data_IF_683738018675
#
_entry.id   IF_683738018675
#
_cell.length_a   1.000
_cell.length_b   1.000
_cell.length_c   1.000
_cell.angle_alpha   90.00
_cell.angle_beta   90.00
_cell.angle_gamma   90.00
#
_symmetry.space_group_name_H-M   'P 1'
#
loop_
_entity.id
_entity.type
_entity.pdbx_description
1 polymer ?
#
# COMPACT_ATOMS: atom_id res chain seq x y z
N UNK A 1 -9.93 -61.04 24.26
CA UNK A 1 -10.28 -59.83 24.51
C UNK A 1 -10.19 -59.70 25.89
N UNK A 2 -9.20 -59.65 26.52
CA UNK A 2 -9.14 -59.73 28.22
C UNK A 2 -10.50 -57.92 28.35
N UNK A 3 -11.18 -57.96 29.61
CA UNK A 3 -12.32 -56.77 29.50
C UNK A 3 -13.36 -57.55 30.79
N UNK A 4 -13.50 -56.57 31.20
CA UNK A 4 -14.63 -56.54 32.33
C UNK A 4 -16.17 -56.66 31.89
N UNK A 5 -16.71 -58.11 32.13
CA UNK A 5 -18.32 -58.44 31.88
C UNK A 5 -18.85 -57.30 32.36
N UNK A 6 -19.95 -56.72 31.42
CA UNK A 6 -20.80 -55.53 31.80
C UNK A 6 -21.93 -56.46 32.40
N UNK A 7 -22.93 -57.97 31.95
CA UNK A 7 -23.99 -58.45 32.08
C UNK A 7 -24.17 -58.73 33.13
N UNK A 8 -23.56 -58.41 34.45
CA UNK A 8 -24.18 -58.77 35.71
C UNK A 8 -24.17 -56.99 36.45
N UNK A 9 -24.32 -56.39 36.54
CA UNK A 9 -23.54 -55.13 37.01
C UNK A 9 -24.75 -54.35 36.54
N UNK A 10 -25.88 -54.19 36.88
CA UNK A 10 -27.40 -53.68 37.39
C UNK A 10 -27.47 -52.08 37.52
N UNK A 11 -25.93 -51.36 37.96
CA UNK A 11 -25.59 -50.04 38.18
C UNK A 11 -24.86 -49.26 37.19
N UNK A 12 -24.47 -49.63 35.95
CA UNK A 12 -23.62 -49.33 35.29
C UNK A 12 -24.74 -49.05 33.95
N UNK A 13 -24.57 -47.25 33.11
CA UNK A 13 -25.48 -46.46 32.72
C UNK A 13 -24.94 -47.44 31.34
N UNK A 14 -26.33 -47.70 30.25
CA UNK A 14 -25.81 -48.30 28.69
C UNK A 14 -24.76 -47.69 28.24
N UNK A 15 -24.93 -45.88 28.29
CA UNK A 15 -23.74 -45.44 27.76
C UNK A 15 -22.21 -45.96 27.71
N UNK A 16 -21.77 -46.44 28.51
CA UNK A 16 -20.57 -47.53 29.14
C UNK A 16 -20.17 -48.87 28.82
N UNK A 17 -21.26 -49.46 27.91
CA UNK A 17 -21.27 -50.53 27.43
C UNK A 17 -21.22 -50.72 25.90
N UNK A 18 -20.07 -51.66 25.87
CA UNK A 18 -19.73 -51.83 24.34
C UNK A 18 -20.80 -52.81 23.73
N UNK A 19 -21.84 -52.30 22.95
CA UNK A 19 -23.05 -53.35 21.98
C UNK A 19 -22.55 -54.56 21.53
N UNK A 20 -21.42 -54.59 20.83
CA UNK A 20 -20.75 -55.40 20.38
C UNK A 20 -20.16 -56.35 21.51
N UNK A 21 -19.02 -56.24 22.18
CA UNK A 21 -18.50 -57.20 23.01
C UNK A 21 -19.41 -57.46 24.38
N UNK A 22 -20.33 -56.18 24.61
CA UNK A 22 -21.24 -56.16 26.11
C UNK A 22 -19.74 -56.54 27.02
N UNK A 23 -18.91 -55.38 27.03
CA UNK A 23 -17.80 -55.20 27.98
C UNK A 23 -18.32 -53.92 28.35
N UNK A 24 -17.39 -53.37 29.49
CA UNK A 24 -17.20 -52.16 29.38
C UNK A 24 -16.38 -51.55 28.24
N UNK A 25 -16.66 -50.19 27.79
CA UNK A 25 -16.31 -50.07 26.38
C UNK A 25 -14.03 -49.34 27.00
N UNK A 26 -13.64 -49.72 25.53
CA UNK A 26 -12.19 -49.80 25.66
C UNK A 26 -11.57 -49.26 24.85
N UNK A 27 -11.15 -48.25 24.88
CA UNK A 27 -10.75 -47.17 23.68
C UNK A 27 -11.89 -46.92 22.75
N UNK A 28 -12.66 -45.91 23.52
CA UNK A 28 -14.03 -45.87 23.06
C UNK A 28 -13.45 -44.84 22.02
N UNK A 29 -14.86 -45.17 20.47
CA UNK A 29 -14.52 -44.24 19.76
C UNK A 29 -16.49 -43.68 19.32
N UNK A 30 -16.29 -42.44 19.33
CA UNK A 30 -18.22 -42.11 18.66
C UNK A 30 -17.80 -41.79 17.32
N UNK A 31 -19.24 -42.31 16.90
CA UNK A 31 -19.29 -42.16 15.53
C UNK A 31 -20.38 -40.96 15.46
N UNK A 32 -19.98 -40.15 14.68
CA UNK A 32 -20.26 -38.45 15.19
C UNK A 32 -21.98 -38.44 14.43
N UNK A 33 -22.11 -39.11 13.36
CA UNK A 33 -23.61 -38.90 12.61
C UNK A 33 -24.53 -39.64 13.60
N UNK A 34 -24.46 -40.61 14.42
CA UNK A 34 -25.47 -41.50 15.13
C UNK A 34 -24.99 -41.54 16.41
N UNK A 35 -23.67 -40.97 16.79
CA UNK A 35 -23.73 -41.19 18.62
C UNK A 35 -23.24 -42.34 19.47
N UNK A 36 -23.68 -43.52 18.90
CA UNK A 36 -23.39 -44.77 18.92
C UNK A 36 -21.84 -44.94 19.49
N UNK A 37 -21.29 -45.61 20.67
CA UNK A 37 -20.03 -45.67 21.16
C UNK A 37 -19.27 -47.00 21.12
N UNK A 38 -18.86 -47.29 20.43
CA UNK A 38 -17.68 -49.18 20.43
C UNK A 38 -16.42 -48.85 21.08
N UNK A 39 -15.97 -50.34 21.26
CA UNK A 39 -14.44 -50.47 21.55
C UNK A 39 -13.67 -49.96 20.27
N UNK A 40 -12.31 -49.13 20.21
CA UNK A 40 -11.92 -49.15 18.86
C UNK A 40 -11.98 -50.58 17.95
N UNK A 41 -10.84 -51.97 18.82
CA UNK A 41 -11.01 -52.80 18.27
C UNK A 41 -12.11 -53.32 17.99
N UNK A 42 -12.94 -53.19 18.52
CA UNK A 42 -14.60 -53.53 18.16
C UNK A 42 -15.35 -53.53 16.75
N UNK A 43 -15.13 -52.25 16.25
CA UNK A 43 -15.43 -51.23 15.10
C UNK A 43 -14.34 -51.33 13.72
N UNK A 44 -12.74 -51.57 14.34
CA UNK A 44 -11.77 -51.05 13.80
C UNK A 44 -11.40 -52.58 12.91
N UNK A 45 -12.10 -53.06 12.49
CA UNK A 45 -11.70 -54.71 11.83
C UNK A 45 -11.46 -54.97 10.36
N UNK A 46 -11.34 -53.95 9.77
CA UNK A 46 -11.29 -54.46 8.15
C UNK A 46 -10.50 -52.63 7.55
N UNK A 47 -10.17 -52.54 6.23
CA UNK A 47 -9.24 -51.42 6.08
C UNK A 47 -10.06 -50.79 5.09
N UNK A 48 -11.50 -50.91 4.66
CA UNK A 48 -12.65 -49.92 4.20
C UNK A 48 -12.11 -48.39 4.72
N UNK A 49 -12.89 -47.70 3.40
CA UNK A 49 -12.78 -45.96 4.23
C UNK A 49 -13.92 -45.77 4.57
N UNK A 50 -15.25 -46.55 4.57
CA UNK A 50 -16.23 -46.14 4.94
C UNK A 50 -16.71 -47.62 6.58
N UNK A 51 -17.22 -47.18 7.34
CA UNK A 51 -17.71 -47.78 8.71
C UNK A 51 -19.18 -48.05 8.41
N UNK A 52 -20.20 -48.86 8.31
CA UNK A 52 -21.64 -49.01 9.00
C UNK A 52 -21.30 -49.11 10.60
N UNK A 53 -22.55 -48.34 10.97
CA UNK A 53 -22.89 -48.54 12.56
C UNK A 53 -23.35 -49.96 12.70
N UNK A 54 -22.61 -51.17 13.79
CA UNK A 54 -23.23 -52.23 13.83
C UNK A 54 -24.78 -51.62 14.69
N UNK A 55 -25.05 -50.69 15.03
CA UNK A 55 -26.48 -50.81 15.82
C UNK A 55 -27.24 -49.94 15.05
N UNK A 56 -27.28 -48.95 13.56
CA UNK A 56 -28.00 -48.48 13.04
C UNK A 56 -28.24 -48.48 11.69
N UNK A 57 -27.12 -49.03 11.34
CA UNK A 57 -25.96 -49.47 9.96
C UNK A 57 -26.08 -47.91 9.26
N UNK A 58 -25.68 -46.66 9.88
CA UNK A 58 -25.33 -45.61 9.23
C UNK A 58 -23.81 -45.83 8.82
N UNK A 59 -23.48 -44.81 7.71
CA UNK A 59 -22.81 -45.62 7.09
C UNK A 59 -21.66 -43.58 7.11
N UNK A 60 -20.74 -44.12 7.72
CA UNK A 60 -19.93 -43.06 8.41
C UNK A 60 -18.09 -43.29 7.94
N UNK A 61 -17.66 -41.97 7.07
CA UNK A 61 -16.58 -42.13 7.01
C UNK A 61 -15.40 -42.05 7.89
N UNK A 62 -14.47 -42.71 8.08
CA UNK A 62 -13.44 -43.28 8.76
C UNK A 62 -12.86 -42.13 9.00
N UNK A 63 -12.52 -41.00 8.85
CA UNK A 63 -12.17 -39.56 8.76
C UNK A 63 -12.62 -38.93 10.27
N UNK A 64 -13.71 -39.29 10.05
CA UNK A 64 -14.81 -38.22 10.66
C UNK A 64 -15.02 -39.07 12.12
N UNK A 65 -14.55 -40.23 12.50
CA UNK A 65 -14.03 -41.01 13.79
C UNK A 65 -13.59 -40.20 14.88
N UNK A 66 -14.90 -39.83 15.56
CA UNK A 66 -14.28 -38.99 16.91
C UNK A 66 -13.79 -40.29 17.74
N UNK A 67 -12.31 -39.97 18.07
CA UNK A 67 -11.40 -40.51 19.17
C UNK A 67 -11.96 -39.62 20.45
N UNK A 68 -12.55 -40.15 21.16
CA UNK A 68 -12.97 -38.93 22.39
C UNK A 68 -11.72 -39.21 23.28
N UNK A 69 -11.21 -37.75 23.90
CA UNK A 69 -9.93 -38.32 24.46
C UNK A 69 -9.83 -39.03 25.60
N UNK A 70 -9.11 -39.44 25.70
CA UNK A 70 -9.13 -39.89 27.52
C UNK A 70 -9.23 -39.77 28.23
N UNK A 71 -9.40 -38.24 28.47
CA UNK A 71 -9.49 -37.26 29.55
C UNK A 71 -10.99 -37.19 29.85
N UNK A 72 -12.17 -37.39 28.99
CA UNK A 72 -12.88 -37.57 28.38
C UNK A 72 -14.14 -38.49 29.29
N UNK A 73 -13.71 -39.77 29.28
CA UNK A 73 -14.30 -41.23 29.30
C UNK A 73 -13.71 -41.41 30.88
N UNK A 74 -12.88 -41.77 31.14
CA UNK A 74 -12.29 -42.26 32.81
C UNK A 74 -11.71 -41.47 33.68
N UNK A 75 -11.81 -39.84 33.50
CA UNK A 75 -11.55 -39.19 34.63
C UNK A 75 -12.93 -37.97 34.72
N UNK A 76 -14.25 -38.28 34.38
CA UNK A 76 -15.46 -37.68 34.87
C UNK A 76 -15.84 -38.14 36.18
N UNK A 77 -15.91 -36.79 37.22
CA UNK A 77 -16.28 -37.50 38.41
C UNK A 77 -17.38 -38.51 38.50
N UNK A 78 -18.57 -38.46 37.62
CA UNK A 78 -19.59 -39.35 37.32
C UNK A 78 -19.37 -40.79 37.12
N UNK A 79 -18.01 -41.11 36.11
CA UNK A 79 -17.47 -42.12 36.25
C UNK A 79 -16.83 -42.83 37.29
N UNK A 80 -15.72 -41.88 37.92
CA UNK A 80 -14.73 -42.27 38.97
C UNK A 80 -15.94 -42.94 39.83
N UNK A 81 -17.10 -41.69 40.08
CA UNK A 81 -18.16 -42.45 40.91
C UNK A 81 -19.00 -43.62 40.59
N UNK A 82 -19.12 -43.78 39.74
CA UNK A 82 -19.87 -45.18 39.22
C UNK A 82 -19.07 -46.42 39.53
N UNK A 83 -17.92 -46.66 39.11
CA UNK A 83 -16.56 -47.69 39.33
C UNK A 83 -16.57 -47.37 41.17
N UNK A 84 -16.55 -46.30 41.82
CA UNK A 84 -16.21 -46.05 43.43
C UNK A 84 -17.53 -46.45 43.63
N UNK A 85 -18.78 -46.42 43.52
CA UNK A 85 -19.76 -46.65 43.81
C UNK A 85 -19.83 -48.24 43.73
N UNK A 86 -19.56 -48.95 42.46
CA UNK A 86 -19.70 -50.22 42.88
C UNK A 86 -18.49 -51.51 43.28
N UNK A 87 -17.45 -50.49 42.99
CA UNK A 87 -16.40 -50.76 43.97
C UNK A 87 -16.58 -50.92 45.91
N UNK A 88 -17.45 -49.72 46.65
CA UNK A 88 -17.71 -49.61 48.02
C UNK A 88 -19.14 -50.38 47.89
N UNK A 89 -20.07 -50.61 47.39
CA UNK A 89 -21.32 -51.56 46.81
C UNK A 89 -20.48 -53.40 47.31
N UNK A 90 -19.73 -53.45 46.31
CA UNK A 90 -19.27 -54.84 46.98
C UNK A 90 -18.08 -54.85 47.72
N UNK A 91 -17.37 -54.43 48.51
CA UNK A 91 -16.98 -53.66 49.78
C UNK A 91 -17.72 -53.65 50.77
N UNK A 92 -18.99 -53.41 50.66
CA UNK A 92 -20.30 -53.20 51.87
C UNK A 92 -20.51 -54.28 51.83
N UNK A 93 -21.08 -55.08 50.75
CA UNK A 93 -21.55 -56.90 50.70
C UNK A 93 -20.14 -57.96 51.07
N UNK A 94 -19.06 -57.28 51.19
CA UNK A 94 -17.71 -58.14 51.74
C UNK A 94 -17.97 -58.10 53.50
N UNK A 95 -18.16 -56.17 53.74
CA UNK A 95 -18.38 -56.43 55.42
C UNK A 95 -19.14 -56.91 55.98
N UNK A 96 -20.34 -57.08 55.06
CA UNK A 96 -21.52 -57.38 55.82
C UNK A 96 -21.92 -59.00 56.09
N UNK A 97 -20.75 -59.71 55.75
CA UNK A 97 -20.59 -60.92 55.62
C UNK A 97 -19.35 -61.43 56.77
N UNK A 98 -19.63 -61.22 57.62
CA UNK A 98 -18.64 -61.35 59.27
C UNK A 98 -18.29 -62.99 58.70
N UNK A 99 -16.61 -62.82 58.19
CA UNK A 99 -16.26 -64.69 58.61
C UNK A 99 -15.75 -64.59 59.69
N UNK A 100 -16.54 -65.61 60.10
CA UNK A 100 -16.34 -66.13 61.69
C UNK A 100 -15.31 -67.34 61.33
N UNK A 101 -14.56 -67.53 61.22
CA UNK A 101 -13.43 -68.59 61.52
C UNK A 101 -13.66 -69.12 62.97
N UNK A 102 -14.52 -69.98 62.80
CA UNK A 102 -14.35 -71.05 64.03
C UNK A 102 -14.25 -71.91 63.63
N UNK A 103 -13.82 -72.63 64.15
CA UNK A 103 -13.14 -74.44 64.01
C UNK A 103 -13.32 -74.88 64.92
N UNK A 104 -14.48 -75.81 64.39
CA UNK A 104 -14.58 -77.11 65.12
C UNK A 104 -15.41 -78.10 64.05
N UNK A 105 -14.99 -79.09 63.50
CA UNK A 105 -14.73 -80.51 63.04
C UNK A 105 -16.30 -80.84 63.19
N UNK A 106 -16.63 -81.43 61.85
CA UNK A 106 -17.71 -82.49 61.48
C UNK A 106 -19.18 -82.24 60.98
N UNK A 107 -18.85 -82.86 59.97
CA UNK A 107 -20.24 -83.40 59.04
C UNK A 107 -21.12 -81.99 58.91
N UNK A 108 -21.32 -81.98 57.35
CA UNK A 108 -22.33 -82.10 56.71
C UNK A 108 -22.36 -81.89 55.67
N UNK A 109 -22.53 -82.86 54.00
CA UNK A 109 -21.94 -81.86 52.64
C UNK A 109 -22.95 -80.98 52.24
N UNK A 110 -22.28 -79.51 52.03
CA UNK A 110 -22.89 -78.25 51.23
C UNK A 110 -22.15 -77.35 51.22
N UNK A 111 -20.99 -77.16 51.97
CA UNK A 111 -19.78 -75.61 52.50
C UNK A 111 -18.94 -75.94 51.40
N UNK A 112 -18.53 -76.77 51.10
CA UNK A 112 -17.43 -76.99 50.01
C UNK A 112 -18.16 -76.52 48.30
N UNK A 113 -19.14 -76.08 48.26
CA UNK A 113 -19.60 -75.49 46.85
C UNK A 113 -19.75 -74.12 47.06
N UNK A 114 -19.37 -73.31 48.17
CA UNK A 114 -19.85 -72.52 48.57
C UNK A 114 -18.55 -71.43 48.97
N UNK A 115 -17.64 -72.32 49.41
CA UNK A 115 -16.17 -71.66 49.38
C UNK A 115 -15.13 -71.31 48.06
N UNK A 116 -15.34 -72.61 47.36
CA UNK A 116 -14.79 -72.91 46.12
C UNK A 116 -15.56 -71.57 44.89
N UNK A 117 -16.94 -70.74 44.94
CA UNK A 117 -17.68 -70.02 44.32
C UNK A 117 -16.78 -68.64 44.83
N UNK A 118 -16.91 -68.64 46.16
CA UNK A 118 -15.92 -67.24 46.65
C UNK A 118 -14.88 -66.96 46.26
N UNK A 119 -13.90 -67.90 46.21
CA UNK A 119 -12.74 -67.67 45.86
C UNK A 119 -12.11 -67.77 44.21
N UNK A 120 -13.55 -68.10 43.44
CA UNK A 120 -13.58 -68.13 42.02
C UNK A 120 -14.11 -66.67 41.87
N UNK A 121 -14.53 -66.05 42.41
CA UNK A 121 -15.17 -64.13 42.39
C UNK A 121 -14.24 -63.46 42.91
N UNK A 122 -13.22 -63.84 43.74
CA UNK A 122 -12.14 -63.07 44.59
C UNK A 122 -11.03 -63.06 42.83
N UNK A 123 -11.00 -64.16 42.80
CA UNK A 123 -9.82 -64.48 41.73
C UNK A 123 -9.77 -63.92 40.23
N UNK A 124 -11.68 -63.83 39.90
CA UNK A 124 -12.16 -62.68 39.02
C UNK A 124 -12.34 -61.39 38.88
N UNK A 125 -12.08 -60.67 40.43
CA UNK A 125 -11.83 -59.46 40.47
C UNK A 125 -10.04 -59.17 40.35
N UNK A 126 -9.65 -59.60 40.71
CA UNK A 126 -8.25 -59.69 40.99
C UNK A 126 -7.34 -59.63 39.44
N UNK A 127 -7.74 -60.86 38.89
CA UNK A 127 -8.17 -60.63 36.87
C UNK A 127 -8.30 -59.17 36.61
N UNK A 128 -9.55 -58.91 36.94
CA UNK A 128 -10.26 -57.44 36.33
C UNK A 128 -9.08 -56.27 36.71
N UNK A 129 -8.22 -56.23 37.89
CA UNK A 129 -7.83 -55.22 38.40
C UNK A 129 -6.36 -55.50 37.67
N UNK A 130 -5.89 -56.83 37.91
CA UNK A 130 -4.30 -56.84 36.55
C UNK A 130 -4.37 -56.31 35.17
N UNK A 131 -5.58 -56.60 34.27
CA UNK A 131 -5.91 -56.43 33.30
C UNK A 131 -6.09 -55.12 33.68
N UNK A 132 -6.55 -54.07 34.29
CA UNK A 132 -7.07 -52.89 34.32
C UNK A 132 -5.71 -52.02 34.58
N UNK A 133 -5.04 -52.69 35.12
CA UNK A 133 -3.30 -52.35 35.67
C UNK A 133 -3.04 -52.32 34.29
N UNK A 134 -2.70 -53.56 33.68
CA UNK A 134 -2.35 -53.90 32.43
C UNK A 134 -2.50 -52.66 31.23
N UNK A 135 -3.27 -52.12 30.85
CA UNK A 135 -4.39 -51.50 30.02
C UNK A 135 -3.88 -49.92 30.74
N UNK A 136 -3.73 -49.24 31.71
CA UNK A 136 -3.07 -48.42 32.61
C UNK A 136 -1.86 -47.86 31.86
N UNK A 137 -0.55 -49.28 32.13
CA UNK A 137 0.85 -49.05 32.16
C UNK A 137 0.79 -48.61 30.51
N UNK A 138 0.32 -49.58 29.54
CA UNK A 138 0.73 -49.69 28.09
C UNK A 138 -0.24 -48.10 27.57
N UNK A 139 -1.41 -47.30 28.55
CA UNK A 139 -2.08 -45.85 28.13
C UNK A 139 -0.88 -44.89 28.32
N UNK A 140 0.52 -45.56 29.68
CA UNK A 140 1.04 -44.33 30.14
C UNK A 140 2.25 -44.56 29.40
N UNK A 141 2.89 -45.36 28.65
CA UNK A 141 3.68 -45.54 27.42
C UNK A 141 3.17 -44.98 26.16
N UNK A 142 2.10 -45.07 25.94
CA UNK A 142 1.78 -43.99 25.00
C UNK A 142 1.90 -43.20 24.39
N UNK A 143 1.41 -42.11 25.85
CA UNK A 143 1.33 -41.01 26.19
C UNK A 143 2.73 -40.00 26.44
N UNK A 144 3.61 -41.17 26.72
CA UNK A 144 5.20 -40.95 27.03
C UNK A 144 5.52 -40.73 25.92
N UNK A 145 5.48 -41.81 25.51
CA UNK A 145 5.84 -41.43 23.19
C UNK A 145 5.47 -40.95 22.82
N UNK A 146 3.97 -40.47 22.43
CA UNK A 146 3.54 -38.90 22.17
C UNK A 146 4.00 -37.73 22.52
N UNK A 147 4.13 -37.75 23.71
CA UNK A 147 5.45 -36.46 24.67
C UNK A 147 6.77 -36.34 24.17
N UNK A 148 7.15 -37.36 23.64
CA UNK A 148 8.21 -37.47 23.16
C UNK A 148 8.70 -36.59 21.92
N UNK A 149 8.04 -37.32 20.91
CA UNK A 149 7.84 -37.68 19.67
C UNK A 149 7.18 -35.60 19.70
N UNK A 150 6.45 -35.23 20.15
CA UNK A 150 5.85 -33.84 20.33
C UNK A 150 7.13 -33.22 20.64
N UNK A 151 8.29 -33.24 21.76
CA UNK A 151 8.96 -32.56 22.24
C UNK A 151 10.32 -32.63 21.19
N UNK A 152 10.35 -33.64 20.01
CA UNK A 152 11.74 -33.64 19.24
C UNK A 152 10.69 -32.44 18.21
N UNK A 153 9.41 -32.52 17.77
CA UNK A 153 8.81 -32.31 16.44
C UNK A 153 9.18 -30.54 17.03
N UNK A 154 8.48 -29.56 18.03
CA UNK A 154 8.50 -28.45 18.50
C UNK A 154 9.66 -27.86 17.95
N UNK A 155 11.21 -28.10 18.18
CA UNK A 155 12.52 -27.51 17.91
C UNK A 155 12.17 -27.43 16.40
N UNK A 156 11.82 -28.40 15.51
CA UNK A 156 12.14 -28.59 13.88
C UNK A 156 11.10 -27.53 13.24
N UNK A 157 9.99 -27.41 13.89
CA UNK A 157 8.87 -26.13 13.80
C UNK A 157 9.50 -25.06 14.35
N UNK A 158 10.07 -24.89 15.22
CA UNK A 158 10.37 -23.53 15.54
C UNK A 158 11.62 -22.90 15.01
N UNK A 159 12.17 -23.94 14.21
CA UNK A 159 13.48 -23.98 12.72
C UNK A 159 12.84 -23.03 11.57
N UNK A 160 11.85 -23.76 11.52
CA UNK A 160 11.34 -23.68 9.83
C UNK A 160 10.24 -22.29 10.25
N UNK A 161 10.06 -22.42 11.40
CA UNK A 161 8.96 -20.55 11.41
C UNK A 161 10.25 -19.64 11.51
N UNK A 162 11.16 -19.51 11.82
CA UNK A 162 12.10 -18.92 12.23
C UNK A 162 12.82 -18.67 10.53
N UNK A 163 13.21 -19.39 10.03
CA UNK A 163 13.26 -19.02 8.14
C UNK A 163 12.66 -18.62 7.69
N UNK A 164 11.11 -18.76 7.84
CA UNK A 164 10.09 -18.35 7.43
C UNK A 164 10.38 -16.87 7.66
N UNK A 165 10.23 -16.25 9.01
CA UNK A 165 10.11 -15.03 9.58
C UNK A 165 10.89 -14.37 9.07
N UNK A 166 12.50 -14.59 8.86
CA UNK A 166 13.55 -13.93 8.33
C UNK A 166 13.24 -13.75 6.72
N UNK A 167 12.86 -14.69 6.06
CA UNK A 167 12.19 -14.25 4.51
C UNK A 167 11.06 -13.98 4.29
N UNK A 168 10.02 -13.87 5.07
CA UNK A 168 8.95 -12.39 5.44
C UNK A 168 10.14 -10.69 5.73
N UNK A 169 10.97 -11.05 6.70
CA UNK A 169 11.45 -9.47 7.07
C UNK A 169 12.14 -8.77 5.80
N UNK A 170 13.03 -10.07 5.40
CA UNK A 170 13.78 -9.46 3.45
C UNK A 170 12.87 -9.16 2.98
N UNK A 171 11.60 -9.72 2.39
CA UNK A 171 10.71 -9.46 1.18
C UNK A 171 9.90 -8.38 2.04
N UNK A 172 9.57 -7.72 2.71
CA UNK A 172 9.11 -6.53 3.26
C UNK A 172 10.18 -5.59 3.37
N UNK A 173 11.68 -5.69 3.47
CA UNK A 173 12.32 -4.61 3.40
C UNK A 173 12.40 -4.12 1.54
N UNK A 174 12.38 -5.57 1.12
CA UNK A 174 12.62 -5.23 -0.62
C UNK A 174 11.64 -4.19 -0.96
N UNK A 175 10.12 -4.96 -0.73
CA UNK A 175 9.12 -4.18 -1.31
C UNK A 175 8.82 -2.52 -0.63
N UNK A 176 9.28 -2.05 0.87
CA UNK A 176 9.56 -0.79 1.03
C UNK A 176 10.50 -0.29 -0.03
N UNK A 177 11.86 -0.55 -0.32
CA UNK A 177 12.70 -0.56 -1.37
C UNK A 177 11.67 -0.21 -3.04
N UNK A 178 11.29 -0.97 -3.02
CA UNK A 178 10.16 -0.84 -4.07
C UNK A 178 9.37 0.38 -4.36
N UNK A 179 8.18 0.29 -3.11
CA UNK A 179 7.46 1.17 -3.00
C UNK A 179 8.31 2.57 -3.30
N UNK A 180 9.28 2.70 -2.64
CA UNK A 180 9.90 4.06 -2.14
C UNK A 180 10.27 4.71 -4.34
N UNK A 181 11.23 3.70 -5.03
CA UNK A 181 11.11 3.70 -6.34
C UNK A 181 10.17 3.85 -6.91
N UNK A 182 9.10 3.36 -6.78
CA UNK A 182 7.62 3.82 -7.32
C UNK A 182 7.19 5.51 -7.27
N UNK A 183 7.71 5.56 -6.33
CA UNK A 183 7.12 7.16 -5.72
C UNK A 183 7.73 7.86 -6.25
N UNK A 184 9.61 7.88 -6.52
CA UNK A 184 10.11 8.48 -7.53
C UNK A 184 10.07 8.13 -9.11
N UNK A 185 9.94 7.36 -9.53
CA UNK A 185 9.27 7.21 -10.98
C UNK A 185 7.95 7.98 -10.87
N UNK A 186 6.48 8.11 -10.14
CA UNK A 186 5.58 8.66 -10.25
C UNK A 186 5.69 10.27 -10.03
N UNK A 187 6.70 10.52 -9.16
CA UNK A 187 7.28 12.24 -9.25
C UNK A 187 7.87 12.51 -10.74
N UNK A 188 8.65 11.53 -11.31
CA UNK A 188 9.48 11.76 -12.19
C UNK A 188 8.67 12.16 -13.67
N UNK A 189 7.83 11.17 -13.72
CA UNK A 189 6.54 11.09 -14.75
C UNK A 189 5.65 12.41 -14.45
N UNK A 190 5.21 12.88 -13.33
CA UNK A 190 4.70 14.08 -13.13
C UNK A 190 4.87 15.42 -13.50
N UNK A 191 6.45 15.46 -13.45
CA UNK A 191 6.91 16.10 -13.76
C UNK A 191 7.51 16.08 -15.24
N UNK A 192 7.52 15.34 -16.05
CA UNK A 192 7.62 14.89 -17.02
C UNK A 192 6.50 15.57 -18.24
N UNK A 193 5.38 15.36 -17.19
CA UNK A 193 3.85 15.76 -18.04
C UNK A 193 4.03 17.30 -17.80
N UNK A 194 4.46 17.77 -16.84
CA UNK A 194 4.54 19.40 -16.90
C UNK A 194 4.80 19.83 -17.62
N UNK A 195 6.40 19.34 -18.11
CA UNK A 195 7.25 19.95 -19.27
C UNK A 195 6.68 19.60 -20.19
N UNK A 196 5.97 18.72 -20.76
CA UNK A 196 5.45 18.27 -22.27
C UNK A 196 3.88 19.08 -22.39
N UNK A 197 3.45 19.67 -21.39
CA UNK A 197 2.50 20.36 -21.35
C UNK A 197 2.62 21.60 -21.43
N UNK A 198 4.26 22.09 -20.97
CA UNK A 198 4.69 23.39 -21.10
C UNK A 198 5.25 24.05 -22.93
N UNK A 199 5.50 22.66 -23.55
CA UNK A 199 5.89 22.35 -24.38
C UNK A 199 4.40 22.48 -25.35
N UNK A 200 3.56 22.58 -25.39
CA UNK A 200 2.00 23.20 -26.16
C UNK A 200 2.27 24.31 -25.98
N UNK A 201 2.57 24.94 -25.35
CA UNK A 201 2.03 26.75 -25.47
C UNK A 201 3.99 27.06 -25.83
N UNK A 202 4.62 26.62 -26.58
CA UNK A 202 6.06 27.32 -27.13
C UNK A 202 5.77 28.02 -28.06
N UNK A 203 6.03 29.73 -28.20
CA UNK A 203 5.57 30.56 -28.70
C UNK A 203 7.09 30.98 -29.94
N UNK A 204 7.04 31.30 -31.11
CA UNK A 204 7.87 31.78 -32.06
C UNK A 204 7.87 32.94 -32.50
N UNK A 205 7.07 33.63 -31.87
CA UNK A 205 6.53 35.38 -32.28
C UNK A 205 7.11 36.34 -31.42
N UNK A 206 7.99 36.23 -30.35
CA UNK A 206 8.08 36.85 -29.33
C UNK A 206 7.28 37.29 -28.33
N UNK A 207 6.42 36.53 -28.41
CA UNK A 207 5.13 36.59 -27.13
C UNK A 207 5.08 35.37 -26.31
N UNK A 208 4.78 35.38 -24.93
CA UNK A 208 4.31 34.07 -24.27
C UNK A 208 3.57 34.85 -23.53
N UNK A 209 2.04 34.14 -23.43
CA UNK A 209 1.31 34.29 -22.80
C UNK A 209 1.85 33.00 -21.31
N UNK A 210 1.72 33.21 -20.00
CA UNK A 210 2.35 32.72 -18.89
C UNK A 210 1.20 32.26 -17.94
N UNK A 211 0.83 31.45 -18.08
CA UNK A 211 -0.39 30.83 -17.12
C UNK A 211 0.10 30.12 -15.69
N UNK A 212 -0.26 31.22 -14.72
CA UNK A 212 0.64 30.79 -13.59
C UNK A 212 -0.97 29.94 -12.38
N UNK A 213 -0.78 28.73 -12.47
CA UNK A 213 -2.09 27.92 -11.67
C UNK A 213 -1.22 27.34 -10.04
N UNK A 214 -2.51 27.43 -9.32
CA UNK A 214 -1.67 27.15 -7.59
C UNK A 214 -1.05 27.80 -7.24
N UNK A 215 -1.32 29.31 -7.50
CA UNK A 215 -1.25 30.43 -7.06
C UNK A 215 -0.51 30.78 -5.50
N UNK A 216 -2.36 30.09 -4.76
CA UNK A 216 -1.70 30.45 -3.47
C UNK A 216 -1.18 29.42 -2.69
N UNK A 217 -0.52 28.10 -2.82
CA UNK A 217 0.36 27.38 -3.17
C UNK A 217 1.71 28.13 -3.30
N UNK A 218 2.03 28.32 -4.42
CA UNK A 218 3.45 29.32 -4.76
C UNK A 218 3.55 30.60 -3.86
N UNK A 219 2.44 31.04 -3.39
CA UNK A 219 2.70 32.26 -2.70
C UNK A 219 3.14 31.96 -0.97
N UNK A 220 2.45 30.69 -0.69
CA UNK A 220 2.76 30.35 0.59
C UNK A 220 4.18 30.06 0.63
N UNK A 221 5.02 29.23 -0.50
CA UNK A 221 5.98 28.61 -0.46
C UNK A 221 7.31 29.78 -0.98
N UNK A 222 6.97 31.12 -1.81
CA UNK A 222 7.45 32.07 -1.81
C UNK A 222 7.63 33.23 -0.62
N UNK A 223 6.41 32.94 0.55
CA UNK A 223 6.66 33.80 2.38
C UNK A 223 7.28 32.71 2.88
N UNK A 224 7.34 31.73 2.44
CA UNK A 224 8.13 30.70 3.77
C UNK A 224 9.55 30.57 3.32
N UNK A 225 9.66 31.08 2.08
CA UNK A 225 11.40 31.01 1.79
C UNK A 225 11.53 29.37 1.13
N UNK A 226 10.74 28.24 0.79
CA UNK A 226 10.82 26.95 0.59
C UNK A 226 11.31 27.43 -1.03
N UNK A 227 10.26 27.92 -2.04
CA UNK A 227 10.90 28.53 -2.97
C UNK A 227 10.65 29.59 -3.22
N UNK A 228 11.43 30.55 -3.79
CA UNK A 228 11.49 32.25 -3.40
C UNK A 228 11.14 32.32 -4.93
N UNK A 229 11.41 32.09 -5.99
CA UNK A 229 11.15 32.25 -7.45
C UNK A 229 10.77 31.17 -8.22
N UNK A 230 10.02 31.46 -9.57
CA UNK A 230 9.23 30.53 -10.35
C UNK A 230 9.38 31.24 -11.80
N UNK A 231 9.87 30.05 -12.75
CA UNK A 231 10.38 30.46 -14.36
C UNK A 231 8.99 29.88 -15.01
N UNK A 232 8.75 30.84 -16.14
CA UNK A 232 8.29 30.45 -17.25
C UNK A 232 8.63 29.81 -18.12
N UNK A 233 8.17 28.42 -19.30
CA UNK A 233 8.17 27.92 -19.98
C UNK A 233 8.63 28.96 -21.23
N UNK A 234 9.99 28.25 -21.71
CA UNK A 234 10.57 28.88 -22.68
C UNK A 234 9.90 29.21 -23.57
N UNK A 235 10.35 30.51 -24.32
CA UNK A 235 9.72 30.73 -25.98
C UNK A 235 10.68 32.01 -26.38
N UNK A 236 10.59 31.94 -28.25
CA UNK A 236 11.12 32.08 -28.59
C UNK A 236 10.59 33.43 -29.65
N UNK A 237 11.58 34.14 -30.25
CA UNK A 237 11.77 35.27 -31.40
C UNK A 237 11.36 34.42 -32.70
N UNK A 238 11.53 33.61 -33.17
CA UNK A 238 11.26 33.12 -34.15
C UNK A 238 11.55 31.76 -34.19
N UNK A 239 11.30 30.55 -34.84
CA UNK A 239 11.59 29.16 -34.88
C UNK A 239 13.19 29.07 -34.92
N UNK A 240 14.10 30.23 -35.12
CA UNK A 240 15.70 30.25 -35.26
C UNK A 240 15.96 31.15 -34.74
N UNK A 241 15.18 31.93 -33.87
CA UNK A 241 15.70 33.16 -32.81
C UNK A 241 16.27 32.93 -31.69
N UNK A 242 16.36 33.96 -31.05
CA UNK A 242 16.43 34.14 -29.06
C UNK A 242 15.47 33.41 -28.33
N UNK A 243 16.06 32.12 -27.96
CA UNK A 243 15.40 31.55 -26.59
C UNK A 243 15.36 32.11 -25.46
N UNK A 244 14.68 32.49 -25.02
CA UNK A 244 14.05 33.65 -23.92
C UNK A 244 12.56 32.85 -22.66
N UNK A 245 12.85 33.29 -21.73
CA UNK A 245 12.43 33.57 -20.94
C UNK A 245 11.50 34.26 -19.51
N UNK A 246 10.44 34.01 -18.81
CA UNK A 246 10.69 34.92 -17.46
C UNK A 246 10.71 34.41 -15.83
N UNK A 247 11.96 35.06 -14.96
CA UNK A 247 11.29 34.92 -13.89
C UNK A 247 10.57 35.33 -12.77
N UNK A 248 9.84 35.14 -12.07
CA UNK A 248 8.71 35.65 -11.02
C UNK A 248 9.33 35.37 -9.47
N UNK A 249 9.24 36.55 -9.04
CA UNK A 249 9.74 36.20 -7.17
C UNK A 249 7.92 37.04 -6.81
N UNK A 250 7.24 35.79 -6.52
CA UNK A 250 6.19 36.37 -5.75
C UNK A 250 5.79 37.17 -4.48
N UNK A 251 6.78 36.79 -4.03
CA UNK A 251 7.24 37.85 -2.77
C UNK A 251 8.45 38.32 -2.24
N UNK A 252 8.61 38.96 -3.59
CA UNK A 252 9.87 40.17 -4.40
C UNK A 252 11.22 39.51 -4.49
N UNK A 253 12.35 40.20 -5.05
CA UNK A 253 13.45 40.11 -4.71
C UNK A 253 14.18 41.48 -4.81
N UNK A 254 15.49 41.58 -4.08
CA UNK A 254 16.70 42.37 -3.41
C UNK A 254 16.00 43.64 -2.58
N UNK A 255 16.09 44.86 -3.16
CA UNK A 255 14.90 45.97 -2.28
C UNK A 255 13.53 45.90 -2.57
N UNK A 256 12.84 45.06 -3.30
CA UNK A 256 11.89 44.75 -3.48
C UNK A 256 11.12 43.52 -2.79
N UNK A 257 11.96 42.99 -1.93
CA UNK A 257 11.48 41.73 -1.25
C UNK A 257 10.01 41.89 -0.27
N UNK A 258 9.35 40.99 -0.05
CA UNK A 258 8.09 41.41 0.96
C UNK A 258 7.26 43.04 0.65
N UNK A 259 7.70 43.72 -0.14
CA UNK A 259 6.83 44.72 -0.34
C UNK A 259 6.04 44.46 -2.26
N UNK A 260 6.79 44.03 -3.05
CA UNK A 260 6.27 43.85 -4.57
C UNK A 260 6.58 42.70 -5.16
N UNK A 261 5.68 42.15 -5.99
CA UNK A 261 6.18 41.26 -6.76
C UNK A 261 7.11 41.72 -7.94
N UNK A 262 8.59 41.14 -8.32
CA UNK A 262 9.73 41.15 -8.77
C UNK A 262 8.87 40.40 -10.18
N UNK A 263 9.37 40.96 -11.36
CA UNK A 263 9.08 40.32 -12.38
C UNK A 263 10.53 40.43 -12.96
N UNK A 264 11.74 39.51 -14.00
CA UNK A 264 12.50 39.24 -14.41
C UNK A 264 12.33 38.81 -16.10
N UNK A 265 13.10 39.30 -17.06
CA UNK A 265 13.45 38.74 -18.53
C UNK A 265 14.40 37.92 -17.85
N UNK A 266 14.34 36.33 -19.07
CA UNK A 266 16.42 35.51 -18.63
C UNK A 266 15.99 35.47 -20.36
N UNK A 267 17.53 35.84 -20.88
CA UNK A 267 17.77 35.31 -21.74
C UNK A 267 18.44 34.36 -21.59
N UNK A 268 18.18 32.97 -22.86
CA UNK A 268 18.53 31.51 -22.49
C UNK A 268 19.59 31.37 -23.85
N UNK A 269 20.79 30.57 -23.66
CA UNK A 269 21.56 29.75 -24.59
C UNK A 269 20.65 29.09 -25.62
N UNK A 270 20.57 29.86 -26.87
CA UNK A 270 20.13 29.01 -28.00
C UNK A 270 20.70 28.45 -28.90
N UNK A 271 20.67 27.07 -29.72
CA UNK A 271 20.98 26.58 -30.36
C UNK A 271 21.83 27.61 -31.61
N UNK A 272 20.48 28.42 -32.04
CA UNK A 272 21.48 29.66 -33.07
C UNK A 272 21.71 30.57 -32.85
N UNK A 273 22.30 30.57 -31.70
CA UNK A 273 23.19 31.88 -30.67
C UNK A 273 24.18 32.27 -31.79
N UNK A 274 25.11 31.47 -32.82
CA UNK A 274 25.83 31.87 -33.62
C UNK A 274 25.71 33.01 -34.57
N UNK A 275 24.25 32.73 -35.27
CA UNK A 275 23.41 33.73 -36.56
C UNK A 275 23.09 34.65 -35.74
N UNK A 276 22.45 34.76 -34.40
CA UNK A 276 22.29 36.30 -34.26
C UNK A 276 23.11 37.62 -33.40
N UNK A 277 22.32 38.53 -33.53
CA UNK A 277 23.07 39.92 -33.01
C UNK A 277 23.13 39.64 -31.51
N UNK A 278 24.58 39.90 -30.94
CA UNK A 278 24.11 40.26 -29.41
C UNK A 278 24.94 41.60 -29.52
N UNK A 279 25.00 42.17 -28.64
CA UNK A 279 24.36 42.55 -27.44
C UNK A 279 22.56 42.04 -27.27
N UNK A 280 21.62 41.27 -26.68
CA UNK A 280 20.25 41.34 -26.88
C UNK A 280 20.00 43.33 -26.81
N UNK A 281 19.21 43.62 -27.63
CA UNK A 281 18.84 44.83 -27.81
C UNK A 281 17.21 45.68 -27.89
N UNK A 282 16.53 44.06 -27.25
CA UNK A 282 15.16 44.72 -27.48
C UNK A 282 14.23 45.19 -26.63
N UNK A 283 13.03 46.17 -26.91
CA UNK A 283 12.00 46.39 -25.88
C UNK A 283 11.83 45.00 -25.23
N UNK A 284 11.30 45.02 -23.79
CA UNK A 284 11.13 44.23 -23.30
C UNK A 284 9.58 44.94 -22.78
N UNK A 285 8.40 44.16 -22.89
CA UNK A 285 7.05 44.53 -22.24
C UNK A 285 7.00 43.75 -21.56
N UNK A 286 5.76 43.70 -20.08
CA UNK A 286 5.37 42.75 -19.43
C UNK A 286 3.99 43.30 -19.29
N UNK A 287 2.87 42.73 -18.66
CA UNK A 287 1.56 42.64 -19.06
C UNK A 287 0.99 42.20 -18.00
N UNK A 288 0.64 41.91 -16.74
CA UNK A 288 -0.29 41.32 -16.13
C UNK A 288 -1.85 41.54 -16.23
N UNK A 289 -2.54 40.64 -16.53
CA UNK A 289 -3.93 40.56 -16.94
C UNK A 289 -4.68 40.69 -16.01
N UNK A 290 -5.51 42.04 -16.11
CA UNK A 290 -7.26 41.79 -14.96
C UNK A 290 -7.98 40.98 -15.33
N UNK A 291 -8.67 40.20 -15.00
CA UNK A 291 -9.07 38.94 -15.35
C UNK A 291 -10.86 39.73 -15.35
N UNK A 292 -11.13 40.45 -15.16
CA UNK A 292 -12.25 41.32 -14.94
C UNK A 292 -12.61 42.03 -16.29
N UNK A 293 -13.91 42.10 -16.49
CA UNK A 293 -14.48 42.85 -17.53
C UNK A 293 -13.92 44.33 -17.95
N UNK A 294 -13.10 45.18 -16.88
CA UNK A 294 -12.90 46.08 -16.97
C UNK A 294 -11.11 45.98 -17.97
N UNK A 295 -10.82 44.95 -17.78
CA UNK A 295 -9.65 44.48 -18.56
C UNK A 295 -8.57 46.09 -18.25
N UNK A 296 -8.45 46.30 -17.33
CA UNK A 296 -6.98 47.23 -16.91
C UNK A 296 -5.58 46.65 -16.10
N UNK A 297 -5.39 46.11 -17.16
CA UNK A 297 -3.78 45.20 -16.81
C UNK A 297 -2.76 46.64 -16.54
N UNK A 298 -2.23 45.54 -15.70
CA UNK A 298 -0.49 46.51 -15.16
C UNK A 298 0.58 46.23 -16.36
N UNK A 299 0.85 47.17 -16.90
CA UNK A 299 1.68 47.25 -18.18
C UNK A 299 2.80 47.98 -17.47
N UNK A 300 4.09 46.82 -17.80
CA UNK A 300 5.29 48.02 -18.12
C UNK A 300 6.59 47.40 -18.39
N UNK A 301 7.43 48.18 -18.83
CA UNK A 301 8.52 47.72 -19.88
C UNK A 301 10.04 48.35 -19.56
N UNK A 302 10.76 47.68 -20.03
CA UNK A 302 12.51 48.24 -20.01
C UNK A 302 12.98 48.15 -22.10
N UNK A 303 14.32 48.44 -21.84
CA UNK A 303 15.13 48.53 -23.02
C UNK A 303 16.23 47.82 -21.91
N UNK A 304 16.90 46.61 -22.76
CA UNK A 304 17.84 46.31 -22.01
C UNK A 304 19.26 47.05 -22.19
N UNK A 305 19.93 47.27 -20.97
CA UNK A 305 21.55 47.99 -21.15
C UNK A 305 22.22 47.22 -21.61
N UNK A 306 22.80 47.32 -22.83
CA UNK A 306 23.94 46.70 -23.85
C UNK A 306 25.61 46.09 -23.09
N UNK A 307 25.57 47.15 -21.83
CA UNK A 307 26.38 46.71 -20.94
C UNK A 307 26.38 45.72 -19.78
N UNK A 308 25.00 45.63 -19.57
CA UNK A 308 25.29 44.60 -18.88
C UNK A 308 25.39 43.09 -19.19
N UNK A 309 25.83 42.04 -18.05
CA UNK A 309 25.94 41.06 -18.74
C UNK A 309 24.84 40.02 -18.85
N UNK A 310 23.66 40.63 -18.18
CA UNK A 310 22.25 39.52 -18.73
C UNK A 310 21.82 39.89 -19.93
N UNK A 311 22.56 40.34 -21.17
CA UNK A 311 22.05 40.71 -22.23
C UNK A 311 23.21 40.34 -23.48
N UNK A 312 24.57 39.72 -23.02
CA UNK A 312 25.35 39.14 -24.06
C UNK A 312 25.26 37.98 -24.20
N UNK A 313 25.72 37.61 -25.46
CA UNK A 313 25.36 36.59 -25.43
C UNK A 313 25.80 35.02 -24.38
N UNK A 314 24.99 34.37 -24.54
CA UNK A 314 24.94 33.73 -23.41
C UNK A 314 26.23 32.12 -23.29
N UNK A 315 26.65 32.01 -22.24
CA UNK A 315 27.73 31.33 -22.32
C UNK A 315 27.41 30.15 -21.40
N UNK A 316 26.66 30.18 -20.69
CA UNK A 316 25.63 28.85 -19.50
C UNK A 316 24.66 29.29 -19.86
N UNK A 317 23.76 28.11 -19.17
CA UNK A 317 21.83 27.69 -20.00
C UNK A 317 21.51 29.35 -19.90
N UNK A 318 21.56 29.76 -18.89
CA UNK A 318 20.78 31.02 -19.16
C UNK A 318 22.26 32.13 -18.31
N UNK A 319 21.10 33.39 -18.55
CA UNK A 319 22.23 34.65 -18.13
C UNK A 319 21.43 35.18 -16.97
N UNK A 320 21.88 35.94 -16.21
CA UNK A 320 21.14 36.65 -15.11
C UNK A 320 20.36 37.77 -15.36
N UNK A 321 19.36 37.21 -14.64
CA UNK A 321 17.92 37.62 -14.98
C UNK A 321 17.83 39.15 -14.76
N UNK A 322 17.22 40.65 -15.42
CA UNK A 322 17.10 41.53 -15.67
C UNK A 322 15.32 41.62 -15.93
N UNK A 323 15.16 43.11 -15.39
CA UNK A 323 13.45 43.62 -15.18
C UNK A 323 12.99 44.18 -13.93
N UNK A 324 12.46 44.41 -13.37
CA UNK A 324 11.47 44.81 -12.71
C UNK A 324 11.32 44.63 -11.48
N UNK A 325 12.02 45.23 -10.38
CA UNK A 325 12.28 44.70 -9.21
C UNK A 325 10.70 44.94 -8.43
N UNK A 326 9.95 46.35 -8.92
CA UNK A 326 8.89 46.75 -8.39
C UNK A 326 7.77 46.75 -9.40
N UNK A 327 7.18 45.39 -9.38
CA UNK A 327 6.55 45.41 -10.84
C UNK A 327 5.08 45.83 -10.46
N UNK A 328 4.74 45.20 -9.03
CA UNK A 328 3.49 45.40 -8.42
C UNK A 328 3.65 44.98 -7.36
N UNK A 329 2.83 46.15 -6.24
CA UNK A 329 2.55 46.79 -4.93
C UNK A 329 2.31 45.02 -4.38
N UNK A 330 2.47 44.37 -3.76
CA UNK A 330 1.81 43.21 -2.77
C UNK A 330 0.18 43.16 -2.28
N UNK A 331 0.60 44.54 -1.85
CA UNK A 331 -1.08 44.84 -1.62
C UNK A 331 -1.90 44.51 -2.46
N UNK A 332 -1.82 45.29 -3.63
CA UNK A 332 -2.62 45.32 -4.91
C UNK A 332 -3.20 43.72 -4.91
N UNK A 333 -2.34 42.59 -4.86
CA UNK A 333 -2.46 41.42 -4.87
C UNK A 333 -3.17 40.33 -4.06
N UNK A 334 -2.71 40.73 -2.27
CA UNK A 334 -2.97 39.87 -1.87
C UNK A 334 -4.81 40.39 -1.30
N UNK A 335 -5.17 41.79 -1.58
CA UNK A 335 -6.35 42.24 -1.56
C UNK A 335 -7.35 40.95 -2.10
N UNK A 336 -8.36 40.57 -0.87
CA UNK A 336 -9.75 39.74 -1.11
C UNK A 336 -10.67 40.19 -2.61
N UNK A 337 -10.87 39.43 -3.46
CA UNK A 337 -11.19 39.70 -4.72
C UNK A 337 -10.45 40.50 -5.78
N UNK A 338 -9.39 40.69 -5.51
CA UNK A 338 -8.31 41.64 -6.32
C UNK A 338 -8.56 40.51 -8.20
N UNK A 339 -8.64 41.80 -8.73
CA UNK A 339 -8.72 41.69 -10.09
C UNK A 339 -7.49 40.45 -11.14
N UNK A 340 -6.47 40.37 -10.85
CA UNK A 340 -5.36 40.05 -11.18
C UNK A 340 -5.56 38.17 -10.82
N UNK A 341 -5.88 37.65 -10.06
CA UNK A 341 -6.19 36.27 -9.54
C UNK A 341 -7.78 35.81 -9.30
N UNK A 342 -7.88 35.05 -10.67
CA UNK A 342 -8.97 34.35 -10.43
C UNK A 342 -9.40 32.85 -10.06
N UNK A 343 -9.85 31.92 -10.21
CA UNK A 343 -9.34 30.55 -9.69
C UNK A 343 -8.46 30.25 -9.69
N UNK A 344 -7.76 30.44 -8.64
CA UNK A 344 -6.32 30.25 -8.04
C UNK A 344 -4.96 30.36 -9.27
N UNK A 345 -4.98 31.28 -9.96
CA UNK A 345 -4.57 31.71 -11.48
C UNK A 345 -4.33 32.49 -11.84
N UNK A 346 -2.75 33.00 -12.46
CA UNK A 346 -2.79 34.25 -12.94
C UNK A 346 -2.40 34.12 -14.05
N UNK A 347 -2.10 35.32 -14.82
CA UNK A 347 -1.68 35.48 -15.99
C UNK A 347 -0.41 36.72 -16.05
N UNK A 348 0.49 36.16 -17.08
CA UNK A 348 1.15 37.24 -17.30
C UNK A 348 1.75 37.05 -18.47
N UNK A 349 1.55 37.92 -20.05
CA UNK A 349 2.03 38.62 -20.83
C UNK A 349 3.61 39.28 -20.64
N UNK A 350 4.22 38.42 -21.60
CA UNK A 350 5.50 39.10 -22.09
C UNK A 350 5.64 39.48 -23.59
N UNK A 351 6.21 40.44 -24.04
CA UNK A 351 6.38 40.43 -25.23
C UNK A 351 7.90 41.57 -25.54
N UNK A 352 8.61 40.98 -26.75
CA UNK A 352 9.64 41.40 -27.01
C UNK A 352 9.33 41.88 -28.33
N UNK A 353 9.84 43.32 -28.63
CA UNK A 353 9.86 44.29 -29.85
C UNK A 353 10.86 44.20 -30.77
N UNK A 354 10.29 43.05 -31.88
CA UNK A 354 11.39 42.44 -32.75
C UNK A 354 11.56 43.42 -34.06
N UNK A 355 10.99 44.38 -33.90
CA UNK A 355 10.53 45.46 -35.60
C UNK A 355 11.69 46.60 -35.51
N UNK A 356 12.21 46.88 -34.56
CA UNK A 356 13.58 47.44 -34.94
C UNK A 356 14.71 46.44 -36.15
N UNK A 357 13.96 45.75 -36.63
CA UNK A 357 14.81 45.36 -38.00
C UNK A 357 16.16 46.34 -37.98
N UNK A 358 17.07 45.73 -37.39
CA UNK A 358 18.67 46.38 -38.27
C UNK A 358 18.83 46.62 -39.87
N UNK A 359 19.22 48.05 -39.93
CA UNK A 359 19.31 48.88 -41.19
C UNK A 359 20.27 47.77 -42.56
N UNK A 360 20.98 46.81 -41.52
CA UNK A 360 21.82 45.74 -41.96
C UNK A 360 20.84 44.57 -42.48
N UNK A 361 19.99 44.13 -42.06
CA UNK A 361 19.43 43.15 -42.44
C UNK A 361 17.87 43.79 -43.52
N UNK A 362 17.39 44.66 -43.26
CA UNK A 362 16.64 44.95 -44.24
C UNK A 362 16.58 44.49 -45.99
N UNK A 363 18.00 44.67 -46.52
CA UNK A 363 17.99 44.00 -47.84
C UNK A 363 17.29 42.83 -47.78
N UNK A 364 17.78 41.65 -46.59
CA UNK A 364 17.58 40.15 -46.39
C UNK A 364 15.73 40.24 -46.77
N UNK A 365 15.46 40.80 -46.08
CA UNK A 365 14.04 40.81 -45.66
C UNK A 365 13.21 41.26 -46.73
N UNK A 366 13.45 42.14 -47.42
CA UNK A 366 12.91 42.32 -48.51
C UNK A 366 12.90 41.67 -49.85
N UNK A 367 13.88 40.66 -49.33
CA UNK A 367 14.63 40.05 -51.11
C UNK A 367 15.31 40.64 -51.93
N UNK A 368 15.87 42.06 -51.55
CA UNK A 368 16.63 43.26 -52.25
C UNK A 368 17.90 42.50 -53.12
N UNK A 369 17.63 41.77 -54.40
CA UNK A 369 19.02 41.99 -54.67
C UNK A 369 20.43 42.58 -54.73
N UNK A 370 21.04 42.12 -54.28
CA UNK A 370 22.26 43.06 -54.15
C UNK A 370 22.64 43.76 -55.31
N UNK A 371 22.61 43.10 -56.63
CA UNK A 371 22.82 43.81 -57.53
C UNK A 371 22.33 44.96 -58.12
N UNK A 372 21.33 45.26 -57.58
CA UNK A 372 20.56 46.26 -57.42
C UNK A 372 21.35 47.67 -57.54
N UNK A 373 21.30 48.71 -58.39
CA UNK A 373 22.06 50.39 -58.21
C UNK A 373 21.19 50.83 -56.91
N UNK A 374 21.76 51.48 -56.05
CA UNK A 374 21.46 51.66 -54.52
C UNK A 374 20.76 52.55 -54.19
N UNK A 375 20.01 53.56 -55.55
CA UNK A 375 18.91 54.48 -55.31
C UNK A 375 17.76 53.46 -55.35
N UNK A 376 17.97 52.77 -55.95
CA UNK A 376 16.58 51.46 -56.40
C UNK A 376 16.45 50.55 -55.52
N UNK A 377 17.33 50.55 -54.57
CA UNK A 377 17.21 49.89 -53.07
C UNK A 377 17.27 49.83 -51.99
N UNK A 378 17.70 51.42 -52.20
CA UNK A 378 16.90 52.93 -50.91
C UNK A 378 15.82 53.22 -51.46
N UNK A 379 14.84 52.94 -52.71
CA UNK A 379 13.11 52.72 -53.13
C UNK A 379 12.32 52.24 -52.48
N UNK A 380 12.61 50.97 -52.45
CA UNK A 380 12.16 49.66 -52.05
C UNK A 380 11.94 49.54 -51.08
N UNK A 381 13.38 50.06 -49.90
CA UNK A 381 12.93 49.75 -48.87
C UNK A 381 12.02 51.18 -47.83
N UNK A 382 12.03 52.55 -48.70
CA UNK A 382 11.25 53.24 -48.53
C UNK A 382 9.97 52.93 -48.65
N UNK A 383 9.36 52.24 -49.62
CA UNK A 383 7.96 51.71 -50.02
C UNK A 383 7.81 50.11 -49.03
N UNK A 384 8.17 49.86 -48.85
CA UNK A 384 8.09 48.68 -47.60
C UNK A 384 7.91 49.04 -46.20
N UNK A 385 8.74 50.35 -46.33
CA UNK A 385 8.77 50.95 -44.38
C UNK A 385 7.15 51.55 -44.40
N UNK A 386 6.52 52.22 -45.55
CA UNK A 386 5.43 52.57 -45.40
C UNK A 386 4.20 51.66 -45.67
N UNK A 387 4.39 50.79 -46.26
CA UNK A 387 3.34 49.46 -46.11
C UNK A 387 3.38 49.01 -45.08
N UNK A 388 4.07 48.62 -44.17
CA UNK A 388 4.15 48.43 -42.62
C UNK A 388 3.89 49.44 -41.98
N UNK A 389 3.71 50.43 -42.15
CA UNK A 389 2.98 51.26 -41.15
C UNK A 389 1.85 51.81 -41.85
N UNK A 390 1.29 51.37 -42.66
CA UNK A 390 -0.31 51.23 -43.18
C UNK A 390 -0.80 50.44 -42.75
N UNK A 391 -0.24 48.90 -42.55
CA UNK A 391 -0.90 47.48 -42.04
C UNK A 391 -0.97 47.89 -40.60
N UNK A 392 -0.32 48.29 -39.44
CA UNK A 392 -0.21 48.91 -38.39
C UNK A 392 -1.54 49.79 -38.09
N UNK A 393 -1.80 50.95 -39.27
CA UNK A 393 -2.66 51.47 -39.11
C UNK A 393 -4.38 51.13 -39.32
N UNK A 394 -4.32 49.81 -39.95
CA UNK A 394 -5.38 48.96 -40.13
C UNK A 394 -5.63 47.72 -38.86
N UNK A 395 -5.05 47.79 -38.26
CA UNK A 395 -4.66 46.13 -37.51
C UNK A 395 -5.53 47.39 -36.01
N UNK A 396 -4.81 48.68 -36.03
CA UNK A 396 -5.73 49.54 -34.90
C UNK A 396 -7.59 49.86 -34.84
N UNK A 397 -7.69 49.53 -35.75
CA UNK A 397 -9.41 49.80 -36.76
C UNK A 397 -9.74 48.37 -36.75
N UNK A 398 -9.61 47.37 -36.29
CA UNK A 398 -10.35 46.05 -36.41
C UNK A 398 -10.33 45.45 -35.27
N UNK A 399 -10.71 46.36 -34.18
CA UNK A 399 -11.24 45.94 -32.49
C UNK A 399 -12.36 45.97 -32.77
N UNK A 400 -13.08 44.55 -32.53
CA UNK A 400 -14.60 44.69 -32.51
C UNK A 400 -15.01 44.72 -31.24
N UNK A 401 -15.65 46.17 -31.67
CA UNK A 401 -16.67 46.78 -30.55
C UNK A 401 -17.73 45.11 -29.83
N UNK A 402 -17.07 44.51 -28.82
CA UNK A 402 -18.42 43.27 -28.55
C UNK A 402 -17.92 43.75 -27.31
#
# INVERSE_FOLDING_TARGET
MVGIDARNKSILDTKYICPTCSLILQNPIQLPDCGHRFCETCLNTEQKMTIKCPQCQAEILRSDIIRAKIEDHYLTRQHQHAILTVVRQLLAQLNDRQIDIDLPRTTTAGAGNSITVQLEELYEMLNILVDGIETLTNDQQGLTNESLQTQMTLPVLAEELSKVKFSIEESNAFLEGFKHNQNILNQDLSSLQEKINDLQFVSYDGILVWKITNFQEKMIDAKFERQTSIYSPPFYSSPNGYKMRARLYLNGDGNARRTHMSLFFVLMRGVNDPILKFPFNYKVSFCLYDQTPAQRHIIDSFRPDVKSSSFQRPRSDMNIASGIPKFIPLEAIQQEGNPYVRDDTMFIKIMVDFEEIPKTLLPYALSLNPGLPTHIQQAMIKEEAKRRIQLRSNDQLQIPQV
#
